data_IF_743101715958
#
_entry.id   IF_743101715958
#
_cell.length_a   1.000
_cell.length_b   1.000
_cell.length_c   1.000
_cell.angle_alpha   90.00
_cell.angle_beta   90.00
_cell.angle_gamma   90.00
#
_symmetry.space_group_name_H-M   'P 1'
#
loop_
_entity.id
_entity.type
_entity.pdbx_description
1 polymer ?
#
# COMPACT_ATOMS: atom_id res chain seq x y z
N UNK A 1 -13.22 -3.71 10.26
CA UNK A 1 -12.94 -2.65 9.65
C UNK A 1 -12.32 -2.67 8.62
N UNK A 2 -12.00 -1.84 7.27
CA UNK A 2 -11.10 -2.03 6.43
C UNK A 2 -10.43 -0.93 6.07
N UNK A 3 -9.33 -0.96 5.32
CA UNK A 3 -8.33 -0.65 4.59
C UNK A 3 -8.21 -0.82 3.15
N UNK A 4 -8.68 0.45 2.69
CA UNK A 4 -8.68 0.24 1.06
C UNK A 4 -7.44 1.05 0.31
N UNK A 5 -6.95 0.13 -0.56
CA UNK A 5 -5.99 0.58 -1.40
C UNK A 5 -6.14 0.54 -2.78
N UNK A 6 -5.91 1.49 -3.36
CA UNK A 6 -6.19 2.12 -4.71
C UNK A 6 -4.80 2.03 -5.45
N UNK A 7 -3.99 1.61 -6.16
CA UNK A 7 -3.15 1.27 -7.05
C UNK A 7 -3.03 1.63 -8.35
N UNK A 8 -2.06 2.21 -8.70
CA UNK A 8 -2.03 2.34 -10.39
C UNK A 8 -0.57 2.82 -10.96
N UNK A 9 -0.38 2.46 -12.25
CA UNK A 9 0.85 3.07 -12.98
C UNK A 9 0.50 3.65 -14.56
N UNK A 10 0.80 5.59 -13.58
CA UNK A 10 0.45 6.41 -15.43
C UNK A 10 1.46 6.83 -16.05
N UNK A 11 2.31 6.22 -15.68
CA UNK A 11 3.72 6.27 -16.63
C UNK A 11 4.61 4.91 -16.30
N UNK A 12 4.22 4.00 -17.00
CA UNK A 12 4.95 2.71 -16.89
C UNK A 12 6.56 2.60 -16.75
N UNK A 13 6.94 3.39 -17.57
CA UNK A 13 8.70 3.61 -17.96
C UNK A 13 9.00 4.58 -17.16
N UNK A 14 8.35 4.85 -16.06
CA UNK A 14 9.00 5.60 -14.94
C UNK A 14 9.35 4.52 -14.06
N UNK A 15 8.81 3.55 -13.75
CA UNK A 15 8.27 2.58 -12.91
C UNK A 15 8.12 2.70 -11.52
N UNK A 16 7.12 3.93 -11.77
CA UNK A 16 7.12 3.91 -10.25
C UNK A 16 5.18 3.99 -10.15
N UNK A 17 4.57 3.17 -9.34
CA UNK A 17 3.55 2.88 -8.84
C UNK A 17 2.76 3.87 -7.87
N UNK A 18 1.89 4.87 -7.99
CA UNK A 18 1.21 5.66 -6.98
C UNK A 18 0.00 4.71 -6.31
N UNK A 19 0.45 4.85 -5.11
CA UNK A 19 -0.28 4.49 -3.81
C UNK A 19 -1.33 4.96 -2.84
N UNK A 20 -2.63 4.80 -2.93
CA UNK A 20 -3.15 5.26 -1.75
C UNK A 20 -3.67 4.14 -0.96
N UNK A 21 -3.77 4.62 0.09
CA UNK A 21 -4.57 3.93 1.41
C UNK A 21 -5.58 4.60 2.01
N UNK A 22 -6.59 4.56 2.27
CA UNK A 22 -7.69 4.77 2.75
C UNK A 22 -8.72 4.50 4.24
N UNK A 23 -8.13 4.81 5.15
CA UNK A 23 -8.76 4.15 6.31
C UNK A 23 -9.74 5.23 7.24
N UNK A 24 -11.28 4.60 7.75
CA UNK A 24 -11.99 5.70 8.45
C UNK A 24 -11.39 5.36 10.33
N UNK A 25 -10.82 5.96 10.72
CA UNK A 25 -10.86 5.96 12.24
C UNK A 25 -12.19 6.79 12.80
N UNK A 26 -13.11 5.44 13.60
CA UNK A 26 -13.70 6.50 14.63
C UNK A 26 -13.50 7.25 15.96
N UNK A 27 -12.44 7.23 16.03
CA UNK A 27 -11.78 8.26 17.42
C UNK A 27 -10.56 8.67 17.36
N UNK A 28 -10.12 9.88 17.24
CA UNK A 28 -8.68 10.09 17.85
C UNK A 28 -7.98 9.54 18.29
N UNK A 29 -7.12 8.60 17.77
CA UNK A 29 -5.88 7.72 17.41
C UNK A 29 -4.40 8.16 17.00
N UNK A 30 -3.20 7.35 17.83
CA UNK A 30 -2.31 6.97 16.99
C UNK A 30 -2.75 5.80 16.23
N UNK A 31 -2.41 5.94 14.72
CA UNK A 31 -2.02 5.47 13.55
C UNK A 31 -0.62 4.80 13.71
N UNK A 32 -0.11 3.31 13.62
CA UNK A 32 1.55 2.76 13.34
C UNK A 32 1.30 1.74 11.78
N UNK A 33 1.74 2.49 10.75
CA UNK A 33 1.77 2.16 9.37
C UNK A 33 3.30 1.87 9.30
N UNK A 34 3.61 0.23 8.63
CA UNK A 34 4.30 -0.49 9.00
C UNK A 34 4.43 -1.04 7.51
N UNK A 35 6.18 -1.13 6.33
CA UNK A 35 5.76 -0.93 5.47
C UNK A 35 7.07 -2.69 5.58
N UNK A 36 6.87 -3.98 5.46
CA UNK A 36 7.79 -5.06 5.92
C UNK A 36 9.33 -5.16 5.14
N UNK A 37 10.31 -5.24 6.24
CA UNK A 37 11.32 -5.11 5.58
C UNK A 37 11.46 -6.75 5.15
N UNK A 38 10.94 -8.06 5.26
CA UNK A 38 11.35 -8.66 5.27
C UNK A 38 10.06 -9.62 4.55
N UNK A 39 9.92 -11.12 4.17
CA UNK A 39 8.64 -11.69 3.86
C UNK A 39 9.21 -13.10 3.48
N UNK A 40 8.04 -14.19 4.49
CA UNK A 40 8.27 -15.67 3.86
C UNK A 40 8.73 -16.05 3.14
N UNK A 41 9.77 -17.02 2.93
CA UNK A 41 10.99 -17.40 1.81
C UNK A 41 11.94 -16.89 1.31
N UNK A 42 11.67 -15.75 1.97
CA UNK A 42 13.32 -14.83 1.51
C UNK A 42 14.24 -14.51 2.76
N UNK A 43 15.30 -14.92 3.41
CA UNK A 43 16.00 -15.49 4.49
C UNK A 43 17.20 -14.14 4.50
N UNK A 44 16.44 -12.62 3.60
CA UNK A 44 17.35 -11.30 3.72
C UNK A 44 16.63 -10.17 3.94
N UNK A 45 17.02 -9.11 4.86
CA UNK A 45 16.50 -8.07 4.84
C UNK A 45 16.41 -7.30 3.83
N UNK A 46 15.26 -6.77 3.04
CA UNK A 46 15.09 -6.19 1.78
C UNK A 46 14.98 -4.72 1.99
N UNK A 47 14.69 -4.03 2.48
CA UNK A 47 14.47 -2.49 3.47
C UNK A 47 13.68 -2.39 2.07
N UNK A 48 12.12 -2.57 1.69
CA UNK A 48 11.41 -2.00 0.76
C UNK A 48 11.23 -0.65 1.35
N UNK A 49 11.12 -0.22 1.93
CA UNK A 49 10.60 1.31 2.72
C UNK A 49 11.50 2.15 1.53
N UNK A 50 12.81 1.76 1.24
CA UNK A 50 13.57 2.93 0.12
C UNK A 50 13.54 3.09 -1.04
N UNK A 51 12.36 2.34 -1.18
CA UNK A 51 11.21 2.54 -2.48
C UNK A 51 10.08 3.66 -2.53
N UNK A 52 9.85 4.19 -1.75
CA UNK A 52 8.92 5.08 -0.94
C UNK A 52 9.25 6.26 -1.23
N UNK A 53 8.73 7.20 -1.66
CA UNK A 53 9.19 8.81 -2.35
C UNK A 53 7.40 9.13 -1.71
N UNK A 54 7.70 10.31 -1.65
CA UNK A 54 6.22 11.72 -1.49
C UNK A 54 5.00 11.20 -0.73
N UNK A 55 5.40 10.76 0.26
CA UNK A 55 4.96 10.10 1.23
C UNK A 55 4.06 11.51 1.97
N UNK A 56 2.84 11.34 2.27
CA UNK A 56 1.55 12.28 2.51
C UNK A 56 1.07 11.85 3.06
N UNK A 57 -0.23 12.58 4.25
CA UNK A 57 -1.31 11.96 4.32
C UNK A 57 -2.05 13.59 4.65
N UNK A 58 -3.55 13.07 4.72
CA UNK A 58 -4.50 14.03 4.50
C UNK A 58 -5.82 13.07 5.09
N UNK A 59 -6.77 14.58 5.53
CA UNK A 59 -8.06 14.30 5.40
C UNK A 59 -8.74 13.71 4.00
N UNK A 60 -10.02 13.80 3.73
CA UNK A 60 -11.03 14.04 2.71
C UNK A 60 -10.97 14.88 2.40
N UNK A 61 -11.00 16.60 2.96
CA UNK A 61 -11.01 17.48 2.47
C UNK A 61 -9.56 18.07 1.81
N UNK A 62 -8.21 16.88 1.83
CA UNK A 62 -7.11 17.52 1.32
C UNK A 62 -6.09 18.23 2.47
N UNK A 63 -6.84 18.44 3.70
CA UNK A 63 -6.22 18.81 4.94
C UNK A 63 -4.68 17.91 5.31
N UNK A 64 -3.66 18.62 5.50
CA UNK A 64 -2.40 18.01 5.96
C UNK A 64 -2.82 17.24 7.16
N UNK A 65 -2.57 16.11 7.77
CA UNK A 65 -2.44 15.24 8.87
C UNK A 65 -0.85 14.92 9.11
N UNK A 66 -0.13 15.63 10.43
CA UNK A 66 1.07 15.28 10.82
C UNK A 66 1.27 13.94 10.89
N UNK A 67 2.23 13.51 10.53
CA UNK A 67 3.16 12.22 10.72
C UNK A 67 4.29 12.54 10.99
N UNK A 68 5.31 10.91 11.70
CA UNK A 68 6.52 11.08 11.87
C UNK A 68 7.32 9.80 11.56
N UNK A 69 7.98 9.86 10.48
CA UNK A 69 8.84 8.83 10.46
C UNK A 69 9.60 7.83 11.22
N UNK A 70 9.28 7.26 12.56
CA UNK A 70 10.20 6.40 13.76
C UNK A 70 11.23 5.67 13.17
N UNK A 71 11.07 5.24 12.75
CA UNK A 71 12.18 3.89 12.02
C UNK A 71 11.73 4.12 10.54
N UNK A 72 13.00 3.12 9.87
CA UNK A 72 13.40 3.06 8.57
C UNK A 72 12.03 3.05 7.34
N UNK A 73 11.28 1.78 8.38
CA UNK A 73 9.98 1.39 7.32
C UNK A 73 8.58 1.77 8.12
N UNK A 74 8.51 2.22 9.27
CA UNK A 74 7.41 3.26 10.15
C UNK A 74 7.22 4.32 10.26
N UNK A 75 5.93 4.67 9.74
CA UNK A 75 5.25 5.66 9.92
C UNK A 75 3.97 5.91 10.90
N UNK A 76 4.34 6.86 12.05
CA UNK A 76 3.67 7.58 13.19
C UNK A 76 2.49 8.30 12.53
N UNK A 77 0.95 8.56 12.79
CA UNK A 77 0.23 9.30 12.70
C UNK A 77 -0.75 9.55 13.73
N UNK A 78 -0.98 11.24 13.94
CA UNK A 78 -1.40 11.42 14.89
C UNK A 78 -2.86 11.51 14.28
N UNK A 79 -4.20 10.80 15.11
CA UNK A 79 -5.47 11.84 14.44
C UNK A 79 -5.82 12.03 15.32
N UNK A 80 -6.61 13.45 15.26
CA UNK A 80 -7.25 14.49 16.45
C UNK A 80 -8.66 14.44 16.70
N UNK A 81 -9.54 13.74 15.51
CA UNK A 81 -10.50 13.83 15.07
C UNK A 81 -11.35 12.81 14.20
N UNK A 82 -12.20 11.68 14.50
CA UNK A 82 -13.11 11.14 13.67
C UNK A 82 -13.00 11.60 12.25
N UNK A 83 -12.52 10.68 11.34
CA UNK A 83 -11.85 11.10 9.85
C UNK A 83 -11.51 9.86 9.54
N UNK A 84 -12.27 9.55 8.00
CA UNK A 84 -11.21 9.12 6.85
C UNK A 84 -9.75 9.78 6.85
N UNK A 85 -8.93 8.99 6.74
CA UNK A 85 -7.01 9.65 6.71
C UNK A 85 -6.69 8.97 5.37
N UNK A 86 -6.39 9.56 4.11
CA UNK A 86 -5.84 9.40 2.98
C UNK A 86 -4.18 9.48 2.82
N UNK A 87 -3.63 7.85 2.80
CA UNK A 87 -2.14 7.98 2.77
C UNK A 87 -1.76 8.06 1.69
N UNK A 88 -0.76 8.65 0.79
CA UNK A 88 -0.37 8.71 -0.28
C UNK A 88 1.16 8.69 -0.28
N UNK A 89 1.53 7.74 -1.47
CA UNK A 89 2.92 7.82 -1.74
C UNK A 89 3.26 7.13 -3.25
N UNK A 90 4.36 6.90 -3.47
CA UNK A 90 4.99 6.34 -5.04
C UNK A 90 6.03 5.80 -4.70
N UNK A 91 6.01 4.08 -4.85
CA UNK A 91 6.94 3.33 -5.54
C UNK A 91 7.42 2.76 -5.99
N UNK A 92 8.54 3.00 -5.67
CA UNK A 92 9.67 2.30 -7.19
C UNK A 92 9.83 0.56 -7.14
N UNK A 93 8.91 0.53 -8.38
CA UNK A 93 8.87 -1.04 -9.33
C UNK A 93 9.80 -1.45 -10.17
N UNK A 94 11.03 -1.23 -9.87
CA UNK A 94 11.65 -1.63 -11.06
C UNK A 94 13.29 -2.71 -10.86
N UNK A 95 12.58 -3.69 -9.92
CA UNK A 95 13.09 -4.84 -9.28
C UNK A 95 12.36 -5.97 -9.84
N UNK A 96 13.54 -6.59 -11.42
CA UNK A 96 12.87 -8.24 -11.69
C UNK A 96 13.35 -9.18 -10.86
N UNK A 97 12.66 -9.15 -10.02
CA UNK A 97 13.23 -10.90 -8.51
C UNK A 97 12.32 -11.83 -8.12
N UNK A 98 12.30 -12.76 -8.19
CA UNK A 98 11.09 -13.71 -7.22
C UNK A 98 10.69 -12.98 -6.55
N UNK A 99 9.63 -12.06 -6.62
CA UNK A 99 8.86 -11.58 -5.20
C UNK A 99 8.90 -10.15 -5.35
N UNK A 100 9.85 -9.31 -5.92
CA UNK A 100 9.53 -7.66 -5.63
C UNK A 100 8.44 -7.52 -6.72
N UNK A 101 8.83 -5.97 -6.91
CA UNK A 101 7.71 -5.09 -7.68
C UNK A 101 8.65 -5.31 -8.79
N UNK A 102 7.75 -4.74 -10.31
CA UNK A 102 8.36 -4.66 -11.46
C UNK A 102 7.14 -4.20 -12.41
N UNK A 103 7.41 -2.82 -12.80
CA UNK A 103 6.30 -2.18 -13.84
C UNK A 103 7.15 -1.86 -15.27
N UNK A 104 7.01 -2.16 -16.36
CA UNK A 104 7.53 -1.77 -17.71
C UNK A 104 5.95 -1.45 -18.42
N UNK A 105 6.78 -1.48 -19.90
CA UNK A 105 5.33 -0.59 -20.68
C UNK A 105 4.11 -2.61 -20.87
N UNK A 106 5.08 -3.29 -20.62
CA UNK A 106 4.89 -4.69 -21.18
C UNK A 106 3.90 -5.85 -20.03
N UNK A 107 4.66 -4.78 -18.71
CA UNK A 107 3.79 -5.69 -17.93
C UNK A 107 3.99 -5.21 -16.65
N UNK A 108 2.69 -4.96 -15.63
CA UNK A 108 2.95 -5.05 -13.97
C UNK A 108 2.94 -6.04 -13.42
N UNK A 109 3.77 -6.13 -12.56
CA UNK A 109 4.03 -7.52 -11.73
C UNK A 109 3.92 -6.58 -9.98
N UNK A 110 3.32 -6.89 -8.83
CA UNK A 110 3.07 -6.47 -7.98
C UNK A 110 3.14 -7.72 -6.66
N UNK A 111 3.74 -7.61 -5.89
CA UNK A 111 3.91 -8.63 -5.07
C UNK A 111 3.34 -7.56 -3.44
N UNK A 112 1.99 -7.33 -2.99
CA UNK A 112 1.44 -6.28 -2.25
C UNK A 112 2.43 -6.25 -1.10
N UNK A 113 2.52 -7.30 -0.56
CA UNK A 113 3.41 -6.67 0.81
C UNK A 113 4.60 -6.60 0.66
N UNK A 114 5.63 -6.12 0.08
CA UNK A 114 6.58 -5.20 -0.46
C UNK A 114 6.20 -3.76 -0.67
N UNK A 115 4.93 -3.43 -1.04
CA UNK A 115 4.71 -2.23 -1.50
C UNK A 115 3.49 -1.71 -1.17
N UNK A 116 2.51 -2.20 -0.07
CA UNK A 116 1.47 -1.82 1.26
C UNK A 116 2.06 -1.98 2.07
N UNK A 117 1.62 -1.20 2.51
CA UNK A 117 1.75 -0.49 4.42
C UNK A 117 0.77 -1.54 5.17
N UNK A 118 1.07 -2.26 6.07
CA UNK A 118 0.65 -2.86 7.26
C UNK A 118 0.00 -1.91 8.14
N UNK A 119 -1.19 -1.79 8.45
CA UNK A 119 -1.45 -1.15 9.80
C UNK A 119 -1.37 -1.95 11.14
N UNK A 120 -0.66 -1.84 11.80
CA UNK A 120 -0.19 -2.26 13.34
C UNK A 120 -1.23 -2.62 14.09
N UNK A 121 -2.24 -1.23 13.86
CA UNK A 121 -2.92 -1.09 15.36
C UNK A 121 -3.99 -2.00 15.11
N UNK A 122 -4.28 -2.92 14.04
CA UNK A 122 -5.55 -3.17 13.99
C UNK A 122 -5.26 -4.66 13.13
N UNK A 123 -4.64 -5.76 13.72
CA UNK A 123 -4.18 -6.85 13.30
C UNK A 123 -5.19 -7.87 12.28
N UNK A 124 -6.28 -7.13 12.46
CA UNK A 124 -7.15 -8.14 11.65
C UNK A 124 -8.31 -7.52 10.96
N UNK A 125 -8.15 -6.29 10.42
CA UNK A 125 -8.17 -5.71 9.31
C UNK A 125 -7.65 -6.39 7.83
N UNK A 126 -9.42 -6.26 7.22
CA UNK A 126 -9.79 -6.76 6.12
C UNK A 126 -9.21 -5.38 4.65
N UNK A 127 -8.23 -5.92 4.00
CA UNK A 127 -7.56 -4.95 3.12
C UNK A 127 -8.44 -5.65 1.39
N UNK A 128 -9.12 -4.34 1.15
CA UNK A 128 -9.39 -4.44 -0.17
C UNK A 128 -8.77 -3.29 -1.09
N UNK A 129 -8.23 -3.90 -2.39
CA UNK A 129 -7.23 -3.10 -3.28
C UNK A 129 -8.03 -2.96 -4.57
N UNK A 130 -7.97 -1.54 -4.74
CA UNK A 130 -8.13 -1.41 -6.46
C UNK A 130 -7.20 -1.13 -7.31
N UNK A 131 -6.56 -2.06 -8.41
CA UNK A 131 -5.19 -2.28 -9.30
C UNK A 131 -5.67 -1.45 -10.35
N UNK A 132 -5.95 -0.36 -10.84
CA UNK A 132 -5.78 0.25 -12.22
C UNK A 132 -4.71 -0.60 -13.21
N UNK A 133 -5.02 -1.06 -14.28
CA UNK A 133 -4.34 -1.93 -15.23
C UNK A 133 -4.74 -0.66 -16.45
N UNK A 134 -3.72 -0.70 -17.57
CA UNK A 134 -3.54 -0.39 -18.95
C UNK A 134 -4.82 -1.24 -19.54
N UNK A 135 -5.99 -0.82 -20.25
CA UNK A 135 -6.71 -1.18 -21.16
C UNK A 135 -6.79 -2.53 -21.79
N UNK A 136 -5.55 -3.04 -22.18
CA UNK A 136 -4.84 -4.06 -23.01
C UNK A 136 -4.16 -5.07 -22.49
N UNK A 137 -4.25 -4.61 -20.85
CA UNK A 137 -3.65 -5.61 -20.00
C UNK A 137 -4.47 -6.27 -19.65
N UNK A 138 -4.06 -8.06 -19.39
CA UNK A 138 -4.97 -8.80 -18.43
C UNK A 138 -4.64 -9.09 -17.49
N UNK A 139 -5.67 -9.28 -16.23
CA UNK A 139 -4.94 -9.26 -15.10
C UNK A 139 -5.20 -10.71 -14.61
N UNK A 140 -4.24 -11.07 -13.33
CA UNK A 140 -4.10 -12.55 -12.50
C UNK A 140 -3.68 -12.40 -11.50
N UNK A 141 -4.45 -12.44 -10.51
CA UNK A 141 -4.35 -12.37 -9.13
C UNK A 141 -4.52 -14.14 -8.33
N UNK A 142 -3.19 -14.03 -6.90
CA UNK A 142 -4.18 -14.98 -6.10
C UNK A 142 -5.29 -14.99 -5.29
N UNK A 143 -5.55 -13.43 -4.68
CA UNK A 143 -6.17 -12.61 -4.25
C UNK A 143 -8.21 -13.38 -4.74
N UNK A 144 -8.67 -13.62 -4.02
CA UNK A 144 -10.22 -13.55 -4.60
C UNK A 144 -10.69 -12.17 -4.66
N UNK A 145 -11.56 -11.92 -5.77
CA UNK A 145 -12.21 -10.63 -6.17
C UNK A 145 -13.32 -10.72 -4.79
N UNK A 146 -13.97 -9.93 -4.59
CA UNK A 146 -15.34 -9.23 -4.06
C UNK A 146 -16.23 -8.76 -4.96
N UNK A 147 -17.72 -8.56 -4.80
CA UNK A 147 -18.68 -8.44 -5.75
C UNK A 147 -18.55 -7.23 -6.92
N UNK A 148 -17.42 -6.07 -5.93
CA UNK A 148 -17.29 -4.59 -6.74
C UNK A 148 -15.99 -5.09 -7.75
N UNK A 149 -15.80 -6.42 -7.50
CA UNK A 149 -14.34 -6.55 -8.48
C UNK A 149 -13.30 -6.19 -8.14
N UNK A 150 -12.92 -5.81 -6.37
CA UNK A 150 -11.88 -5.83 -5.94
C UNK A 150 -11.10 -6.79 -5.22
N UNK A 151 -9.65 -7.13 -5.45
CA UNK A 151 -9.12 -7.65 -4.73
C UNK A 151 -9.40 -7.62 -3.09
N UNK A 152 -9.71 -9.03 -2.36
CA UNK A 152 -9.53 -9.02 -1.28
C UNK A 152 -8.02 -9.81 -0.07
N UNK A 153 -8.11 -9.23 0.97
CA UNK A 153 -7.42 -10.37 1.73
C UNK A 153 -7.85 -9.73 3.49
N UNK A 154 -8.07 -10.77 3.95
CA UNK A 154 -8.43 -10.82 5.41
C UNK A 154 -7.85 -10.29 6.45
N UNK A 155 -6.34 -10.45 6.01
CA UNK A 155 -5.33 -9.93 7.03
C UNK A 155 -4.16 -9.70 5.95
N UNK A 156 -3.34 -8.25 6.08
CA UNK A 156 -2.20 -8.13 5.87
C UNK A 156 -1.53 -9.78 5.04
N UNK A 157 -0.99 -10.45 5.99
CA UNK A 157 -0.46 -11.44 5.65
C UNK A 157 -0.85 -12.57 4.45
N UNK A 158 -2.10 -12.15 3.87
CA UNK A 158 -2.82 -12.56 2.79
C UNK A 158 -1.93 -12.04 1.45
N UNK A 159 -1.71 -10.55 1.69
CA UNK A 159 -1.27 -10.02 0.25
C UNK A 159 0.14 -10.72 0.21
#
# INVERSE_FOLDING_TARGET
MKANYHIKSTKPTTQFIQIELSIYLASPQKLSLQLPAWRPGRYQIADYAKNIRYFSVTDTNDSLIPFEKSQKNLWEISVQNPTTILIRYDYYAAKMDAGSCWVDETQIYLNFVNCCLEVLDFPQLTYELTVEIPKDFQSMSTLPLNPDHQLIANSFQQL
#
